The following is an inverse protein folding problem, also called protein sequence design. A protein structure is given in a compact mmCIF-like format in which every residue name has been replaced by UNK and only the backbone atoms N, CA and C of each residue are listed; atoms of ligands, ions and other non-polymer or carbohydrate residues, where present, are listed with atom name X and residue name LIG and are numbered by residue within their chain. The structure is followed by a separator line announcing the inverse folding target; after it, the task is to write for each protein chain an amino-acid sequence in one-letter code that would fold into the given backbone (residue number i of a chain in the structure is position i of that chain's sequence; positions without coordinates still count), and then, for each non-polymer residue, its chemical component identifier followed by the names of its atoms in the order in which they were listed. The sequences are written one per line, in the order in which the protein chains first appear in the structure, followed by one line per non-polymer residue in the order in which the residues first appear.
data_IF_160274559900
#
_entry.id   IF_160274559900
#
_cell.length_a   1.000
_cell.length_b   1.000
_cell.length_c   1.000
_cell.angle_alpha   90.00
_cell.angle_beta   90.00
_cell.angle_gamma   90.00
#
_symmetry.space_group_name_H-M   'P 1'
#
loop_
_entity.id
_entity.type
_entity.pdbx_description
1 polymer ?
#
# COMPACT_ATOMS: atom_id res chain seq x y z
N UNK A 1 25.39 -70.91 -55.75
CA UNK A 1 24.12 -70.57 -55.12
C UNK A 1 24.97 -70.15 -53.50
N UNK A 2 25.36 -68.90 -53.69
CA UNK A 2 25.60 -68.42 -52.18
C UNK A 2 24.40 -67.69 -51.75
N UNK A 3 23.82 -68.23 -50.77
CA UNK A 3 22.84 -67.40 -49.84
C UNK A 3 23.28 -66.34 -48.77
N UNK A 4 23.39 -65.08 -49.15
CA UNK A 4 23.71 -63.86 -48.02
C UNK A 4 22.58 -63.46 -46.77
N UNK A 5 22.79 -64.58 -46.17
CA UNK A 5 21.56 -63.94 -44.78
C UNK A 5 22.07 -62.35 -44.03
N UNK A 6 21.76 -61.38 -44.61
CA UNK A 6 21.69 -60.30 -44.02
C UNK A 6 21.08 -60.34 -42.77
N UNK A 7 21.98 -60.04 -41.43
CA UNK A 7 21.85 -60.09 -40.12
C UNK A 7 21.29 -58.53 -39.55
N UNK A 8 19.72 -58.15 -39.77
CA UNK A 8 19.28 -57.38 -39.31
C UNK A 8 19.76 -56.63 -38.08
N UNK A 9 20.42 -56.02 -37.35
CA UNK A 9 20.69 -55.46 -36.08
C UNK A 9 19.65 -54.79 -35.74
N UNK A 10 18.84 -54.63 -34.73
CA UNK A 10 17.47 -54.14 -34.76
C UNK A 10 18.37 -53.37 -33.55
N UNK A 11 18.69 -51.97 -33.35
CA UNK A 11 19.15 -51.19 -32.16
C UNK A 11 17.98 -50.76 -31.53
N UNK A 12 17.42 -51.46 -30.63
CA UNK A 12 16.30 -50.86 -29.74
C UNK A 12 16.82 -49.60 -28.88
N UNK A 13 16.84 -48.55 -28.98
CA UNK A 13 16.88 -47.07 -28.43
C UNK A 13 15.86 -47.25 -27.76
N UNK A 14 16.34 -48.13 -26.48
CA UNK A 14 15.75 -47.70 -24.89
C UNK A 14 15.86 -46.01 -24.75
N UNK A 15 14.50 -45.41 -25.14
CA UNK A 15 14.26 -44.14 -24.79
C UNK A 15 14.12 -44.35 -23.28
N UNK A 16 15.38 -44.01 -22.04
CA UNK A 16 15.10 -44.06 -21.15
C UNK A 16 14.10 -42.60 -20.42
N UNK A 17 12.88 -43.26 -20.02
CA UNK A 17 12.23 -42.54 -19.60
C UNK A 17 12.86 -41.85 -18.40
N UNK A 18 14.12 -40.62 -18.85
CA UNK A 18 14.18 -39.46 -17.38
C UNK A 18 12.80 -39.02 -16.71
N UNK A 19 12.34 -39.76 -15.70
CA UNK A 19 11.53 -38.93 -15.07
C UNK A 19 11.97 -37.32 -14.66
N UNK A 20 12.07 -36.53 -15.36
CA UNK A 20 11.93 -35.41 -15.44
C UNK A 20 11.19 -34.59 -14.74
N UNK A 21 10.54 -35.00 -13.25
CA UNK A 21 9.71 -34.52 -12.94
C UNK A 21 9.88 -33.00 -12.03
N UNK A 22 9.10 -32.24 -13.20
CA UNK A 22 9.32 -30.55 -12.86
C UNK A 22 8.35 -29.93 -12.19
N UNK A 23 8.81 -29.37 -11.34
CA UNK A 23 8.03 -28.43 -10.29
C UNK A 23 8.92 -27.61 -9.17
N UNK A 24 8.82 -27.46 -8.35
CA UNK A 24 9.86 -26.22 -7.10
C UNK A 24 10.27 -27.15 -6.36
N UNK A 25 11.71 -27.22 -6.23
CA UNK A 25 12.63 -27.71 -5.68
C UNK A 25 12.97 -26.98 -4.39
N UNK A 26 12.60 -25.61 -4.18
CA UNK A 26 12.82 -25.22 -3.04
C UNK A 26 12.04 -25.36 -2.00
N UNK A 27 12.42 -25.53 -1.03
CA UNK A 27 12.28 -26.61 0.22
C UNK A 27 11.77 -24.89 1.23
N UNK A 28 11.57 -24.00 0.95
CA UNK A 28 11.06 -22.83 1.17
C UNK A 28 9.52 -22.86 0.56
N UNK A 29 9.52 -23.23 -0.18
CA UNK A 29 8.32 -22.61 -1.53
C UNK A 29 7.53 -23.19 -0.74
N UNK A 30 5.75 -22.94 -0.44
CA UNK A 30 4.41 -23.01 -0.43
C UNK A 30 4.04 -24.05 -1.11
N UNK A 31 4.89 -24.56 -2.58
CA UNK A 31 4.38 -25.45 -2.86
C UNK A 31 6.06 -26.87 -3.47
N UNK A 32 6.61 -26.44 -2.68
CA UNK A 32 7.83 -27.67 -2.77
C UNK A 32 7.36 -28.78 -3.12
N UNK A 33 8.17 -29.56 -4.22
CA UNK A 33 7.40 -30.67 -4.66
C UNK A 33 8.64 -31.49 -3.90
N UNK A 34 8.88 -32.87 -3.17
CA UNK A 34 9.84 -33.59 -3.07
C UNK A 34 10.41 -34.48 -3.75
N UNK A 35 9.46 -34.53 -4.93
CA UNK A 35 9.45 -35.39 -6.22
C UNK A 35 9.98 -35.15 -7.31
N UNK A 36 10.10 -33.40 -7.13
CA UNK A 36 10.61 -32.77 -8.29
C UNK A 36 11.98 -33.05 -8.56
N UNK A 37 12.79 -33.67 -9.78
CA UNK A 37 14.04 -33.16 -10.01
C UNK A 37 14.39 -32.04 -11.13
N UNK A 38 14.03 -31.06 -11.59
CA UNK A 38 13.51 -30.21 -12.01
C UNK A 38 13.45 -29.13 -11.55
N UNK A 39 13.72 -27.73 -11.76
CA UNK A 39 13.15 -26.16 -10.97
C UNK A 39 12.07 -25.87 -12.56
N UNK A 40 11.21 -25.54 -12.52
CA UNK A 40 10.84 -25.22 -13.47
C UNK A 40 9.77 -23.66 -13.44
N UNK A 41 10.12 -22.71 -12.42
CA UNK A 41 9.82 -21.82 -12.20
C UNK A 41 8.51 -21.18 -11.15
N UNK A 42 8.02 -22.60 -10.88
CA UNK A 42 6.70 -22.65 -10.22
C UNK A 42 6.68 -22.29 -8.71
N UNK A 43 7.69 -21.99 -8.20
CA UNK A 43 7.71 -21.73 -6.48
C UNK A 43 6.78 -20.39 -6.24
N UNK A 44 6.34 -20.84 -5.28
CA UNK A 44 5.40 -20.46 -4.72
C UNK A 44 5.38 -19.44 -3.14
N UNK A 45 5.94 -18.59 -3.00
CA UNK A 45 6.19 -18.11 -1.36
C UNK A 45 5.04 -16.99 -0.99
N UNK A 46 5.25 -17.18 0.40
CA UNK A 46 3.65 -16.17 1.28
C UNK A 46 5.20 -15.16 1.89
N UNK A 47 4.41 -14.23 0.69
CA UNK A 47 5.00 -12.76 1.11
C UNK A 47 4.91 -11.88 2.23
N UNK A 48 3.18 -12.29 2.72
CA UNK A 48 2.50 -11.53 3.89
C UNK A 48 1.54 -12.54 4.31
N UNK A 49 0.83 -12.92 5.24
CA UNK A 49 0.24 -13.50 5.86
C UNK A 49 -1.57 -12.79 6.22
N UNK A 50 -1.36 -11.61 6.53
CA UNK A 50 -2.64 -11.14 7.09
C UNK A 50 -3.72 -10.13 5.71
N UNK A 51 -4.35 -10.81 5.45
CA UNK A 51 -5.27 -10.30 4.75
C UNK A 51 -5.86 -8.91 4.36
N UNK A 52 -4.99 -7.84 4.86
CA UNK A 52 -5.71 -6.83 4.99
C UNK A 52 -4.07 -5.54 4.39
N UNK A 53 -2.64 -6.45 3.69
CA UNK A 53 -1.91 -6.44 2.95
C UNK A 53 -2.44 -6.23 1.68
N UNK A 54 -1.76 -5.27 0.93
CA UNK A 54 -1.78 -5.23 -0.61
C UNK A 54 -0.91 -6.61 -1.18
N UNK A 55 -0.30 -7.24 -0.74
CA UNK A 55 0.57 -7.97 -0.87
C UNK A 55 0.41 -9.55 -0.39
N UNK A 56 -0.59 -9.51 0.16
CA UNK A 56 -1.39 -10.56 0.63
C UNK A 56 -1.15 -12.00 0.25
N UNK A 57 -0.68 -13.03 0.41
CA UNK A 57 -1.00 -14.25 -0.38
C UNK A 57 0.56 -14.96 -0.62
N UNK A 58 0.45 -15.62 -1.97
CA UNK A 58 1.80 -16.37 -3.10
C UNK A 58 2.11 -15.45 -3.63
N UNK A 59 3.66 -15.40 -3.82
CA UNK A 59 4.45 -14.63 -4.88
C UNK A 59 5.27 -15.85 -5.59
N UNK A 60 5.47 -15.48 -7.16
CA UNK A 60 6.37 -16.06 -7.38
C UNK A 60 8.37 -16.16 -7.26
N UNK A 61 8.38 -14.91 -6.37
CA UNK A 61 9.28 -14.48 -6.23
C UNK A 61 9.99 -14.74 -4.35
N UNK A 62 10.83 -15.26 -3.33
CA UNK A 62 10.94 -14.98 -2.54
C UNK A 62 11.62 -14.11 -1.91
N UNK A 63 10.70 -13.30 -1.09
CA UNK A 63 10.73 -12.30 -0.83
C UNK A 63 10.09 -12.04 0.54
N UNK A 64 10.59 -12.43 1.40
CA UNK A 64 10.21 -12.37 2.87
C UNK A 64 9.80 -10.96 3.26
N UNK A 65 9.64 -10.00 3.01
CA UNK A 65 9.47 -8.27 3.57
C UNK A 65 8.44 -8.36 3.69
N UNK A 66 8.31 -7.77 4.19
CA UNK A 66 7.31 -7.17 5.51
C UNK A 66 5.64 -6.62 4.64
N UNK A 67 4.42 -7.57 5.50
CA UNK A 67 3.38 -6.86 4.67
C UNK A 67 3.35 -5.22 4.34
N UNK A 68 2.53 -5.20 3.41
CA UNK A 68 2.79 -3.68 2.47
C UNK A 68 1.12 -3.35 3.19
N UNK A 69 0.96 -2.41 3.21
CA UNK A 69 -0.43 -1.87 3.53
C UNK A 69 -1.01 0.02 3.03
N UNK A 70 -1.97 -0.46 2.91
CA UNK A 70 -2.47 1.57 2.15
C UNK A 70 -3.58 1.99 2.82
N UNK A 71 -3.74 3.21 2.98
CA UNK A 71 -5.16 3.78 3.48
C UNK A 71 -5.09 5.07 3.13
N UNK A 72 -6.66 5.71 3.28
CA UNK A 72 -6.56 6.96 2.36
C UNK A 72 -6.93 7.90 3.28
N UNK A 73 -6.36 8.91 3.19
CA UNK A 73 -6.81 10.28 4.38
C UNK A 73 -7.20 11.29 3.43
N UNK A 74 -8.28 11.83 4.16
CA UNK A 74 -8.89 13.22 3.50
C UNK A 74 -8.90 14.39 4.67
N UNK A 75 -8.61 15.52 4.08
CA UNK A 75 -8.33 16.55 4.62
C UNK A 75 -9.31 17.67 4.26
N UNK A 76 -9.90 17.92 5.00
CA UNK A 76 -11.19 19.09 4.57
C UNK A 76 -11.79 20.46 5.53
N UNK A 77 -11.79 21.16 5.56
CA UNK A 77 -12.40 22.67 5.88
C UNK A 77 -13.89 22.19 6.07
N UNK A 78 -14.56 22.16 7.49
CA UNK A 78 -15.73 22.34 7.60
C UNK A 78 -16.40 23.76 7.68
N UNK A 79 -17.43 24.26 7.71
CA UNK A 79 -17.98 25.59 7.17
C UNK A 79 -17.24 26.32 8.10
N UNK A 80 -17.15 26.09 9.73
CA UNK A 80 -16.78 27.00 10.77
C UNK A 80 -15.29 27.46 10.54
N UNK A 81 -14.61 26.02 10.38
CA UNK A 81 -12.87 26.78 9.75
C UNK A 81 -12.84 27.69 8.43
N UNK A 82 -13.46 27.24 7.67
CA UNK A 82 -13.60 28.20 6.03
C UNK A 82 -14.00 29.29 6.57
N UNK A 83 -14.60 29.49 7.32
CA UNK A 83 -15.29 31.19 7.72
C UNK A 83 -14.16 31.59 8.55
N UNK A 84 -13.56 30.75 9.14
CA UNK A 84 -12.22 31.13 10.37
C UNK A 84 -11.12 31.73 9.40
N UNK A 85 -10.75 31.00 8.83
CA UNK A 85 -9.72 31.44 7.44
C UNK A 85 -10.28 32.59 6.74
N UNK A 86 -11.00 32.40 6.00
CA UNK A 86 -11.59 33.95 5.12
C UNK A 86 -11.92 35.27 5.87
N UNK A 87 -12.01 34.75 7.40
CA UNK A 87 -11.88 35.96 7.92
C UNK A 87 -10.70 36.61 8.92
N UNK A 88 -9.41 35.94 8.30
CA UNK A 88 -8.18 35.99 8.77
C UNK A 88 -7.79 36.67 7.22
N UNK A 89 -7.89 36.13 6.06
CA UNK A 89 -7.46 36.48 4.61
C UNK A 89 -6.50 35.53 4.48
N UNK A 90 -6.71 34.48 4.90
CA UNK A 90 -5.73 33.07 4.58
C UNK A 90 -6.64 32.54 3.39
N UNK A 91 -6.14 31.99 2.20
CA UNK A 91 -5.89 31.50 0.75
C UNK A 91 -6.03 30.64 0.84
N UNK A 92 -4.75 30.16 1.11
CA UNK A 92 -4.54 28.84 0.94
C UNK A 92 -3.67 27.84 2.60
N UNK A 93 -4.45 26.68 2.72
CA UNK A 93 -3.84 25.81 3.38
C UNK A 93 -3.13 24.61 2.99
N UNK A 94 -1.76 24.95 3.43
CA UNK A 94 -0.64 23.66 2.69
C UNK A 94 -1.07 22.39 3.96
N UNK A 95 -0.94 21.31 3.42
CA UNK A 95 -1.09 20.07 4.26
C UNK A 95 0.14 19.35 4.42
N UNK A 96 0.77 18.89 5.24
CA UNK A 96 2.43 18.72 5.09
C UNK A 96 1.54 16.59 5.87
N UNK A 97 2.09 15.80 5.41
CA UNK A 97 1.91 13.92 6.62
C UNK A 97 3.77 14.21 6.41
N UNK A 98 4.12 13.13 7.61
CA UNK A 98 5.36 13.28 7.87
C UNK A 98 6.65 14.49 7.51
N UNK A 99 5.80 15.58 7.22
CA UNK A 99 7.24 16.28 6.89
C UNK A 99 6.70 16.83 5.19
N UNK A 100 6.42 16.06 4.73
CA UNK A 100 6.31 16.06 3.25
C UNK A 100 5.22 16.69 2.96
N UNK A 101 5.07 18.15 2.26
CA UNK A 101 4.18 18.38 1.44
C UNK A 101 2.81 17.37 -0.26
N UNK A 102 2.11 17.85 0.74
CA UNK A 102 0.71 16.58 -0.27
C UNK A 102 -0.69 17.05 -0.92
N UNK A 103 -0.69 18.50 -0.64
CA UNK A 103 -1.99 19.47 -1.20
C UNK A 103 -2.17 20.63 -0.40
N UNK A 104 -3.04 21.33 -0.93
CA UNK A 104 -3.37 22.78 -0.60
C UNK A 104 -5.23 22.62 -0.23
N UNK A 105 -5.70 23.21 0.86
CA UNK A 105 -6.92 23.21 0.95
C UNK A 105 -7.24 25.24 0.48
N UNK A 106 -8.34 25.37 -0.18
CA UNK A 106 -8.73 26.67 -0.53
C UNK A 106 -9.74 27.12 0.70
N UNK A 107 -8.35 28.31 2.01
CA UNK A 107 -8.87 28.89 3.20
C UNK A 107 -10.68 29.15 3.45
N UNK A 108 -11.58 29.63 2.18
CA UNK A 108 -12.74 29.66 2.06
C UNK A 108 -13.85 28.56 1.62
N UNK A 109 -13.38 27.79 1.38
CA UNK A 109 -14.40 26.18 0.83
C UNK A 109 -14.75 25.64 1.80
N UNK A 110 -15.54 26.00 2.98
CA UNK A 110 -16.04 24.88 3.75
C UNK A 110 -16.95 23.81 3.44
N UNK A 111 -16.70 22.53 3.42
CA UNK A 111 -17.75 21.20 3.84
C UNK A 111 -18.99 21.54 4.37
N UNK A 112 -20.27 21.08 4.10
CA UNK A 112 -21.37 20.91 5.09
C UNK A 112 -21.53 19.56 5.34
N UNK A 113 -20.75 18.39 4.62
CA UNK A 113 -20.94 17.06 5.20
C UNK A 113 -19.47 16.42 5.36
N UNK A 114 -19.39 15.00 5.68
CA UNK A 114 -17.80 14.98 5.52
C UNK A 114 -17.69 14.34 3.96
N UNK A 115 -16.53 14.76 2.95
CA UNK A 115 -16.07 14.17 1.98
C UNK A 115 -15.82 12.63 1.96
N UNK A 116 -15.87 12.08 1.12
CA UNK A 116 -15.34 10.70 0.69
C UNK A 116 -14.25 10.70 0.44
N UNK A 117 -13.27 9.61 0.89
CA UNK A 117 -12.40 9.06 0.05
C UNK A 117 -12.74 8.39 -1.22
N UNK A 118 -13.50 7.66 -1.57
CA UNK A 118 -13.77 6.84 -2.85
C UNK A 118 -15.07 7.04 -3.16
N UNK A 119 -15.39 7.89 -4.68
CA UNK A 119 -14.10 8.66 -5.08
C UNK A 119 -13.71 9.48 -4.00
N UNK A 120 -12.75 9.88 -4.21
CA UNK A 120 -11.94 11.23 -3.22
C UNK A 120 -13.08 12.51 -3.49
N UNK A 121 -13.14 13.62 -3.32
CA UNK A 121 -13.82 14.52 -3.74
C UNK A 121 -12.56 15.55 -3.79
N UNK A 122 -12.98 16.19 -5.19
CA UNK A 122 -11.49 17.10 -5.95
C UNK A 122 -11.47 18.23 -4.94
N UNK A 123 -12.19 19.10 -3.78
CA UNK A 123 -11.53 20.12 -3.53
C UNK A 123 -11.49 19.61 -2.05
N UNK A 124 -10.85 18.58 -1.39
CA UNK A 124 -10.24 18.28 -0.39
C UNK A 124 -8.91 17.56 -0.47
N UNK A 125 -7.94 17.73 0.29
CA UNK A 125 -6.92 17.19 0.29
C UNK A 125 -6.53 15.92 0.30
N UNK A 126 -6.57 14.56 -0.96
CA UNK A 126 -6.87 13.18 -0.29
C UNK A 126 -5.13 12.95 -0.73
N UNK A 127 -4.40 11.68 -0.08
CA UNK A 127 -3.50 11.28 0.35
C UNK A 127 -3.54 9.79 0.65
N UNK A 128 -2.66 9.13 -0.13
CA UNK A 128 -2.73 7.27 0.53
C UNK A 128 -1.60 7.06 0.51
N UNK A 129 -1.84 6.78 2.34
CA UNK A 129 -0.57 6.54 3.14
C UNK A 129 -0.26 5.08 3.06
N UNK A 130 1.35 4.99 2.55
CA UNK A 130 1.41 3.61 2.57
C UNK A 130 2.30 3.22 3.40
N UNK A 131 2.37 1.88 4.15
CA UNK A 131 3.41 1.41 4.74
C UNK A 131 3.93 0.06 4.57
N UNK A 132 4.94 0.07 5.46
CA UNK A 132 5.35 -2.16 5.90
C UNK A 132 5.49 -1.95 7.17
N UNK A 133 5.67 -3.11 7.81
CA UNK A 133 5.99 -3.67 8.86
C UNK A 133 6.34 -5.32 8.67
N UNK A 134 6.48 -5.67 9.02
CA UNK A 134 7.33 -7.38 9.92
C UNK A 134 6.58 -7.98 10.42
N UNK A 135 5.44 -6.92 11.53
CA UNK A 135 4.42 -7.66 12.32
C UNK A 135 3.21 -8.10 12.16
N UNK A 136 2.85 -8.11 10.84
CA UNK A 136 1.44 -8.04 10.23
C UNK A 136 0.56 -7.27 11.26
N UNK A 137 1.17 -6.06 11.22
CA UNK A 137 0.62 -5.10 11.91
C UNK A 137 -0.52 -4.17 11.23
N UNK A 138 -1.49 -4.11 10.48
CA UNK A 138 -2.77 -3.56 9.57
C UNK A 138 -2.83 -1.80 9.97
N UNK A 139 -2.06 -1.66 11.09
CA UNK A 139 -2.60 -0.39 11.69
C UNK A 139 -0.95 0.51 11.81
N UNK A 140 -0.94 1.75 11.98
CA UNK A 140 -0.09 2.56 11.41
C UNK A 140 -0.32 4.19 12.04
N UNK A 141 0.37 5.04 12.68
CA UNK A 141 0.40 6.48 13.50
C UNK A 141 1.30 7.24 12.14
N UNK A 142 0.56 8.05 12.55
CA UNK A 142 1.08 9.06 11.04
C UNK A 142 1.11 10.79 11.89
N UNK A 143 2.46 11.88 11.29
CA UNK A 143 2.12 13.17 12.08
C UNK A 143 2.00 13.91 10.78
N UNK A 144 1.00 15.21 11.07
CA UNK A 144 0.58 15.81 9.93
C UNK A 144 0.55 17.13 10.67
N UNK A 145 0.26 18.20 9.62
CA UNK A 145 0.47 19.83 9.70
C UNK A 145 -0.46 20.40 9.26
N UNK A 146 -1.12 21.48 9.01
CA UNK A 146 -1.92 22.59 8.49
C UNK A 146 -0.88 23.64 8.63
N UNK A 147 -0.46 24.02 7.48
CA UNK A 147 0.39 25.37 7.11
C UNK A 147 -0.18 26.75 6.68
N UNK A 148 -0.17 27.45 6.87
CA UNK A 148 -0.50 29.18 6.00
C UNK A 148 0.47 28.35 4.68
N UNK A 149 -0.41 28.72 3.95
CA UNK A 149 0.45 29.16 2.23
C UNK A 149 1.39 29.92 1.76
N UNK A 150 1.02 30.85 2.86
CA UNK A 150 1.84 32.32 2.52
C UNK A 150 3.50 32.69 3.13
N UNK A 151 3.11 31.93 4.51
CA UNK A 151 3.82 31.96 5.46
C UNK A 151 5.03 31.07 6.16
N UNK A 152 4.27 29.88 6.03
CA UNK A 152 4.14 28.73 6.46
C UNK A 152 3.68 28.90 8.11
N UNK A 153 3.26 29.47 8.63
CA UNK A 153 2.39 29.70 10.21
C UNK A 153 1.92 28.40 10.20
N UNK A 154 1.67 27.59 11.13
CA UNK A 154 0.94 26.15 11.38
C UNK A 154 0.08 26.91 12.69
N UNK A 155 -0.89 26.38 11.41
CA UNK A 155 -2.49 26.66 12.16
C UNK A 155 -2.80 25.25 13.25
N UNK A 156 -2.72 24.24 12.59
CA UNK A 156 -2.38 23.00 13.29
C UNK A 156 -1.98 21.47 12.95
N UNK A 157 -1.77 21.17 13.99
CA UNK A 157 -0.95 19.50 13.90
C UNK A 157 -1.66 18.73 14.89
N UNK A 158 -1.34 17.39 13.92
CA UNK A 158 -1.47 16.21 15.05
C UNK A 158 -0.92 14.98 14.77
N UNK A 159 -1.19 13.62 15.44
CA UNK A 159 -0.88 12.33 15.08
C UNK A 159 -1.93 11.42 15.04
N UNK A 160 -2.27 10.99 14.11
CA UNK A 160 -3.64 9.87 14.38
C UNK A 160 -2.89 8.40 13.90
N UNK A 161 -4.39 7.66 14.21
CA UNK A 161 -4.08 6.22 13.62
C UNK A 161 -4.85 5.73 12.63
N UNK A 162 -4.39 5.16 11.22
CA UNK A 162 -4.80 4.75 10.41
C UNK A 162 -4.64 3.16 9.93
N UNK A 163 -6.10 2.06 10.01
CA UNK A 163 -5.79 1.16 9.89
C UNK A 163 -5.86 0.92 8.07
N UNK A 164 -5.25 -0.29 7.98
CA UNK A 164 -5.13 -0.65 6.19
C UNK A 164 -6.69 -0.58 5.55
N UNK A 165 -6.85 -0.33 4.67
CA UNK A 165 -8.00 -0.16 3.58
C UNK A 165 -8.72 0.70 4.41
N UNK A 166 -8.79 0.97 5.14
CA UNK A 166 -9.47 2.33 5.40
C UNK A 166 -9.52 3.76 5.14
N UNK A 167 -10.33 4.81 5.30
CA UNK A 167 -10.54 6.13 4.72
C UNK A 167 -10.62 6.94 6.01
N UNK A 168 -9.56 7.65 6.25
CA UNK A 168 -9.89 8.54 7.20
C UNK A 168 -10.24 9.78 6.69
N UNK A 169 -10.85 10.56 7.50
CA UNK A 169 -11.30 12.13 7.21
C UNK A 169 -10.72 12.91 8.08
N UNK A 170 -10.32 13.80 8.18
CA UNK A 170 -9.91 14.66 8.97
C UNK A 170 -10.26 16.44 9.23
N UNK A 171 -11.35 16.47 9.73
CA UNK A 171 -11.61 17.80 9.30
C UNK A 171 -11.25 18.94 10.42
N UNK A 172 -11.13 19.59 9.73
CA UNK A 172 -10.44 20.99 10.39
C UNK A 172 -11.21 22.03 10.48
N UNK A 173 -12.06 21.96 11.64
CA UNK A 173 -13.07 23.01 12.21
C UNK A 173 -12.37 23.91 13.14
N UNK A 174 -13.13 25.39 13.50
CA UNK A 174 -12.79 26.34 14.49
C UNK A 174 -12.97 26.32 15.43
N UNK A 175 -13.01 25.17 16.26
CA UNK A 175 -13.08 24.46 17.10
C UNK A 175 -11.43 23.99 17.64
N UNK A 176 -11.55 23.03 16.79
CA UNK A 176 -9.95 22.54 16.54
C UNK A 176 -8.95 23.20 16.66
N UNK A 177 -8.50 24.29 15.71
CA UNK A 177 -7.94 25.37 15.47
C UNK A 177 -7.52 25.93 16.55
N UNK A 178 -8.77 26.60 17.05
CA UNK A 178 -8.73 27.20 18.51
C UNK A 178 -7.94 26.32 19.85
N UNK A 179 -8.20 25.44 20.44
CA UNK A 179 -7.98 24.36 21.06
C UNK A 179 -6.10 24.05 20.81
N UNK A 180 -6.00 24.27 19.45
CA UNK A 180 -4.75 23.73 19.37
C UNK A 180 -3.73 25.24 19.59
N UNK A 181 -4.11 26.40 19.25
CA UNK A 181 -3.33 27.57 19.10
C UNK A 181 -3.35 27.75 20.50
N UNK A 182 -4.42 27.97 21.33
CA UNK A 182 -4.40 28.06 22.75
C UNK A 182 -3.43 26.98 23.70
N UNK A 183 -3.12 25.85 23.42
CA UNK A 183 -2.33 25.08 24.19
C UNK A 183 -1.00 25.29 23.60
N UNK A 184 -0.45 25.91 22.58
CA UNK A 184 0.61 26.39 22.43
C UNK A 184 1.68 27.75 23.29
#
# INVERSE_FOLDING_TARGET
MRYFTLLLLVFLYSCGDTNNNSGCTDIYAYNYDEFATYEDGSCLYISCSDPAAINYGLLSEYDITNCQYIADVSFYLDVSGANYFDGLGVQFLDIYIEGDYVGTLLGNLGFTFIPPCDPPDPDAVNFSLEWQNNTSNPNTTFTWQVRDGSDGFIYYEGVDLVSANDCLTLGLSYKKIQEYLNSK
#
